data_IF_618326561157
#
_entry.id   IF_618326561157
#
_cell.length_a   1.000
_cell.length_b   1.000
_cell.length_c   1.000
_cell.angle_alpha   90.00
_cell.angle_beta   90.00
_cell.angle_gamma   90.00
#
_symmetry.space_group_name_H-M   'P 1'
#
loop_
_entity.id
_entity.type
_entity.pdbx_description
1 polymer ?
#
# COMPACT_ATOMS: atom_id res chain seq x y z
N UNK A 1 6.32 15.27 -22.18
CA UNK A 1 5.12 14.81 -22.03
C UNK A 1 4.75 14.28 -21.06
N UNK A 2 3.47 15.10 -20.31
CA UNK A 2 3.25 14.35 -18.92
C UNK A 2 1.90 13.41 -18.94
N UNK A 3 2.51 12.27 -19.22
CA UNK A 3 1.67 11.37 -19.28
C UNK A 3 1.12 10.94 -17.69
N UNK A 4 -0.14 11.66 -17.18
CA UNK A 4 -1.31 11.47 -15.96
C UNK A 4 -1.43 9.83 -16.22
N UNK A 5 -1.25 9.10 -15.75
CA UNK A 5 -1.11 7.94 -15.79
C UNK A 5 -2.81 7.86 -15.01
N UNK A 6 -3.48 6.78 -15.27
CA UNK A 6 -4.89 6.50 -15.29
C UNK A 6 -4.69 6.05 -13.36
N UNK A 7 -5.62 6.47 -13.21
CA UNK A 7 -6.28 5.64 -11.52
C UNK A 7 -6.18 4.26 -11.24
N UNK A 8 -4.95 3.98 -11.51
CA UNK A 8 -4.45 2.35 -10.95
C UNK A 8 -4.19 2.34 -9.79
N UNK A 9 -4.81 2.28 -8.85
CA UNK A 9 -4.83 2.11 -7.36
C UNK A 9 -2.92 2.09 -7.09
N UNK A 10 -2.25 3.24 -7.14
CA UNK A 10 -0.88 3.14 -6.51
C UNK A 10 -0.47 2.22 -5.65
N UNK A 11 -0.32 1.18 -5.25
CA UNK A 11 0.02 0.32 -4.30
C UNK A 11 1.36 0.86 -3.97
N UNK A 12 2.57 1.32 -4.53
CA UNK A 12 3.78 2.36 -4.16
C UNK A 12 2.82 3.34 -2.87
N UNK A 13 2.11 4.20 -3.33
CA UNK A 13 1.50 5.27 -2.73
C UNK A 13 1.11 5.06 -1.51
N UNK A 14 0.04 3.87 -1.29
CA UNK A 14 -0.69 3.52 -0.69
C UNK A 14 0.70 2.55 0.57
N UNK A 15 1.61 2.00 0.22
CA UNK A 15 2.49 1.37 1.24
C UNK A 15 3.62 2.59 1.37
N UNK A 16 3.05 3.62 1.03
CA UNK A 16 4.40 4.84 1.31
C UNK A 16 5.86 4.15 0.57
N UNK A 17 5.57 3.63 -0.27
CA UNK A 17 7.12 3.58 -1.31
C UNK A 17 7.04 3.83 -2.79
N UNK A 18 7.93 3.64 -3.36
CA UNK A 18 8.27 4.26 -5.03
C UNK A 18 8.54 2.86 -5.45
N UNK A 19 8.11 3.12 -6.95
CA UNK A 19 8.08 1.80 -7.73
C UNK A 19 10.06 1.67 -8.36
N UNK A 20 10.80 2.41 -7.41
CA UNK A 20 12.34 2.44 -7.38
C UNK A 20 12.82 1.81 -6.00
N UNK A 21 11.66 1.82 -5.38
CA UNK A 21 11.92 0.79 -4.02
C UNK A 21 12.29 -0.55 -4.03
N UNK A 22 13.53 -1.18 -3.65
CA UNK A 22 13.62 -2.53 -3.61
C UNK A 22 12.66 -3.57 -2.57
N UNK A 23 12.13 -4.92 -2.72
CA UNK A 23 11.43 -5.49 -2.07
C UNK A 23 11.77 -5.41 -1.01
N UNK A 24 12.65 -5.34 -0.48
CA UNK A 24 13.14 -4.95 1.03
C UNK A 24 12.45 -3.81 1.84
N UNK A 25 12.68 -2.67 1.19
CA UNK A 25 12.28 -2.13 1.37
C UNK A 25 10.69 -1.74 1.53
N UNK A 26 10.05 -2.29 0.43
CA UNK A 26 8.51 -2.35 0.62
C UNK A 26 7.85 -2.97 1.65
N UNK A 27 8.71 -4.56 2.06
CA UNK A 27 8.62 -5.52 3.56
C UNK A 27 8.70 -4.10 4.52
N UNK A 28 9.65 -3.63 5.03
CA UNK A 28 9.65 -2.41 5.85
C UNK A 28 8.92 -1.59 6.21
N UNK A 29 8.71 -0.96 4.90
CA UNK A 29 7.32 0.57 5.04
C UNK A 29 5.84 -0.75 4.95
N UNK A 30 5.60 -1.82 4.34
CA UNK A 30 4.58 -2.92 4.84
C UNK A 30 4.41 -3.08 6.50
N UNK A 31 5.68 -3.84 6.88
CA UNK A 31 5.65 -3.99 8.54
C UNK A 31 5.53 -2.71 9.41
N UNK A 32 5.99 -1.84 9.30
CA UNK A 32 5.70 -0.47 9.65
C UNK A 32 4.35 0.61 9.55
N UNK A 33 3.65 0.42 8.46
CA UNK A 33 2.04 0.77 8.26
C UNK A 33 1.14 -0.84 8.87
N UNK A 34 1.26 -1.54 8.65
CA UNK A 34 0.85 -2.15 9.52
C UNK A 34 0.56 -2.62 10.79
N UNK A 35 1.60 -2.17 11.42
CA UNK A 35 1.76 -1.70 13.37
C UNK A 35 1.42 -0.59 13.76
N UNK A 36 0.72 0.52 12.38
CA UNK A 36 0.68 1.19 12.71
C UNK A 36 -0.84 1.69 12.35
N UNK A 37 -1.49 1.25 11.34
CA UNK A 37 -2.72 1.02 11.50
C UNK A 37 -3.13 -0.23 11.90
N UNK A 38 -2.84 -0.80 12.75
CA UNK A 38 -3.46 -2.07 13.64
C UNK A 38 -4.16 -1.96 14.24
N UNK A 39 -5.49 -2.59 14.22
CA UNK A 39 -6.97 -2.37 14.82
C UNK A 39 -6.96 -2.29 16.46
N UNK A 40 -5.84 -3.23 16.96
CA UNK A 40 -5.20 -3.55 18.57
C UNK A 40 -4.99 -2.01 18.93
N UNK A 41 -4.32 -1.00 18.23
CA UNK A 41 -3.96 0.22 18.62
C UNK A 41 -5.30 0.99 18.56
N UNK A 42 -6.77 0.80 18.65
CA UNK A 42 -7.73 1.39 18.76
C UNK A 42 -7.44 2.57 20.44
N UNK A 43 -7.01 3.27 20.24
CA UNK A 43 -7.23 4.52 21.26
C UNK A 43 -8.94 4.26 21.19
N UNK A 44 -9.10 4.56 22.22
CA UNK A 44 -10.85 4.06 22.35
C UNK A 44 -11.55 5.30 22.13
N UNK A 45 -10.79 6.60 21.76
CA UNK A 45 -11.18 8.13 21.56
C UNK A 45 -11.16 7.91 19.70
N UNK A 46 -10.80 7.11 19.12
CA UNK A 46 -10.94 7.58 17.68
C UNK A 46 -11.96 7.48 17.05
N UNK A 47 -12.51 8.61 16.57
CA UNK A 47 -13.70 9.07 15.91
C UNK A 47 -14.39 7.34 14.97
N UNK A 48 -15.37 7.64 14.92
CA UNK A 48 -16.03 6.58 14.08
C UNK A 48 -15.66 6.32 12.60
N UNK A 49 -15.06 7.69 11.82
CA UNK A 49 -14.88 7.87 10.78
C UNK A 49 -12.94 7.38 10.47
N UNK A 50 -12.61 7.41 11.91
CA UNK A 50 -10.93 7.33 11.86
C UNK A 50 -11.07 5.62 11.46
N UNK A 51 -11.27 5.40 12.49
CA UNK A 51 -12.12 3.76 12.14
C UNK A 51 -12.39 3.05 11.16
N UNK A 52 -12.86 3.54 10.58
CA UNK A 52 -13.33 3.42 9.19
C UNK A 52 -12.43 3.95 7.89
N UNK A 53 -11.67 4.65 8.11
CA UNK A 53 -10.38 5.51 7.23
C UNK A 53 -9.41 4.28 7.38
N UNK A 54 -8.75 3.75 8.51
CA UNK A 54 -7.77 2.62 8.98
C UNK A 54 -7.87 1.43 8.44
N UNK A 55 -9.22 1.03 8.97
CA UNK A 55 -9.86 -0.32 8.54
C UNK A 55 -9.49 -0.30 6.34
N UNK A 56 -9.99 0.62 5.63
CA UNK A 56 -9.52 0.64 4.45
C UNK A 56 -8.49 0.98 3.92
N UNK A 57 -7.80 1.50 4.81
CA UNK A 57 -5.93 1.52 4.44
C UNK A 57 -4.78 0.72 4.85
N UNK A 58 -5.34 -0.37 6.08
CA UNK A 58 -4.92 -1.79 6.14
C UNK A 58 -5.09 -2.93 4.96
N UNK A 59 -6.59 -2.69 4.92
CA UNK A 59 -6.99 -3.25 3.45
C UNK A 59 -5.65 -3.52 2.05
N UNK A 60 -5.82 -1.63 2.37
CA UNK A 60 -5.33 -1.54 0.96
C UNK A 60 -3.70 -1.76 0.81
N UNK A 61 -3.45 -1.46 2.01
CA UNK A 61 -1.67 -1.93 2.47
C UNK A 61 -1.39 -3.36 2.56
N UNK A 62 -2.51 -4.27 2.40
CA UNK A 62 -2.50 -5.91 2.62
C UNK A 62 -2.44 -6.10 1.15
N UNK A 63 -3.63 -5.55 0.28
CA UNK A 63 -3.58 -5.42 -0.89
C UNK A 63 -2.36 -5.20 -2.06
N UNK A 64 -1.70 -4.19 -1.61
CA UNK A 64 -0.24 -3.44 -1.94
C UNK A 64 0.43 -4.77 -1.59
N UNK A 65 0.75 -5.22 -0.66
CA UNK A 65 1.62 -6.05 -0.30
C UNK A 65 1.90 -7.22 -0.88
N UNK A 66 0.50 -8.27 -1.25
CA UNK A 66 0.34 -9.45 -1.81
C UNK A 66 0.95 -8.62 -3.95
N UNK A 67 0.46 -7.80 -4.03
CA UNK A 67 0.98 -7.27 -5.50
C UNK A 67 2.18 -6.72 -5.66
N UNK A 68 3.10 -6.16 -4.63
CA UNK A 68 4.68 -5.35 -4.90
C UNK A 68 5.69 -6.39 -3.77
N UNK A 69 4.83 -7.35 -3.12
CA UNK A 69 5.85 -8.20 -2.00
C UNK A 69 6.16 -9.29 -2.90
N UNK A 70 6.21 -9.40 -3.87
CA UNK A 70 5.88 -10.90 -4.86
C UNK A 70 6.57 -10.56 -6.05
N UNK A 71 7.42 -10.69 -6.50
CA UNK A 71 8.11 -10.37 -7.88
C UNK A 71 7.74 -11.05 -9.04
N UNK A 72 6.68 -11.91 -9.22
CA UNK A 72 6.05 -12.18 -10.43
C UNK A 72 4.98 -11.24 -10.34
N UNK A 73 3.82 -10.90 -8.82
CA UNK A 73 2.83 -10.43 -9.23
C UNK A 73 3.30 -8.63 -9.62
N UNK A 74 4.38 -8.45 -8.80
CA UNK A 74 5.13 -7.17 -8.84
C UNK A 74 5.86 -6.87 -10.58
N UNK A 75 5.95 -7.77 -10.98
CA UNK A 75 6.67 -7.46 -12.57
C UNK A 75 5.01 -7.65 -13.50
N UNK A 76 4.06 -8.11 -12.98
CA UNK A 76 2.72 -8.75 -14.23
C UNK A 76 2.51 -7.39 -13.56
N UNK A 77 2.55 -6.72 -12.69
CA UNK A 77 1.78 -5.01 -12.00
C UNK A 77 2.69 -3.72 -13.20
N UNK A 78 3.81 -3.81 -13.31
CA UNK A 78 4.78 -3.17 -13.36
C UNK A 78 4.18 -3.19 -15.01
N UNK A 79 4.88 -4.03 -15.70
CA UNK A 79 4.17 -4.62 -17.00
C UNK A 79 2.30 -4.14 -16.98
N UNK A 80 1.76 -4.31 -16.30
CA UNK A 80 -0.08 -3.61 -16.93
C UNK A 80 0.39 -2.48 -16.59
N UNK A 81 0.55 -1.53 -15.75
CA UNK A 81 1.44 0.01 -15.33
C UNK A 81 1.99 0.85 -16.76
N UNK A 82 2.76 -0.02 -17.35
CA UNK A 82 3.52 0.28 -18.47
C UNK A 82 3.24 0.02 -19.90
N UNK A 83 2.35 -0.47 -20.16
CA UNK A 83 1.17 -0.88 -21.42
C UNK A 83 0.63 0.26 -21.59
#
# INVERSE_FOLDING_TARGET
MAVGRVKQKDWYKILGAQPSDSPAELKRKYQKLALLHHPDKRAADAAAGDAEERAQRFIEIGQAWKILGNEETKKEYDLQQRG
#
